data_IF_765462738440
#
_entry.id   IF_765462738440
#
_cell.length_a   1.000
_cell.length_b   1.000
_cell.length_c   1.000
_cell.angle_alpha   90.00
_cell.angle_beta   90.00
_cell.angle_gamma   90.00
#
_symmetry.space_group_name_H-M   'P 1'
#
loop_
_entity.id
_entity.type
_entity.pdbx_description
1 polymer ?
#
# COMPACT_ATOMS: atom_id res chain seq x y z
N UNK A 1 -4.25 3.17 -5.80
CA UNK A 1 -3.64 3.71 -4.84
C UNK A 1 -2.37 3.23 -4.59
N UNK A 2 -0.87 4.05 -3.58
CA UNK A 2 0.30 4.20 -3.58
C UNK A 2 0.98 3.62 -2.38
N UNK A 3 1.68 2.15 -2.23
CA UNK A 3 2.50 2.95 -0.90
C UNK A 3 3.40 4.05 -0.74
N UNK A 4 3.80 4.58 0.30
CA UNK A 4 5.30 5.31 0.02
C UNK A 4 6.02 4.99 -0.89
N UNK A 5 6.47 3.83 0.08
CA UNK A 5 7.83 2.77 -1.01
C UNK A 5 6.80 2.10 -2.19
N UNK A 6 7.77 2.33 -2.81
CA UNK A 6 7.46 1.96 -4.39
C UNK A 6 7.96 0.04 -4.70
N UNK A 7 6.68 -0.54 -3.79
CA UNK A 7 7.50 -2.11 -3.60
C UNK A 7 7.18 -2.99 -5.11
N UNK A 8 8.50 -3.57 -5.69
CA UNK A 8 8.08 -4.20 -6.96
C UNK A 8 7.06 -5.36 -6.84
N UNK A 9 6.73 -5.99 -6.36
CA UNK A 9 6.22 -7.33 -6.25
C UNK A 9 5.01 -6.76 -4.47
N UNK A 10 3.86 -7.55 -4.62
CA UNK A 10 3.07 -8.05 -3.90
C UNK A 10 4.03 -8.82 -2.55
N UNK A 11 5.11 -9.80 -3.02
CA UNK A 11 5.45 -10.11 -1.82
C UNK A 11 6.47 -9.51 -0.95
N UNK A 12 7.11 -8.28 -1.91
CA UNK A 12 7.60 -7.71 -1.05
C UNK A 12 7.27 -6.69 0.04
N UNK A 13 5.57 -6.13 -0.65
CA UNK A 13 5.49 -5.07 0.10
C UNK A 13 4.83 -6.02 1.30
N UNK A 14 4.44 -7.18 1.25
CA UNK A 14 3.55 -7.96 2.57
C UNK A 14 4.99 -8.57 3.83
N UNK A 15 6.16 -8.60 3.02
CA UNK A 15 7.46 -9.37 3.78
C UNK A 15 7.46 -7.96 4.78
N UNK A 16 7.64 -6.53 4.29
CA UNK A 16 7.76 -4.94 5.16
C UNK A 16 6.43 -5.00 6.14
N UNK A 17 5.02 -5.37 5.81
CA UNK A 17 4.49 -5.71 6.73
C UNK A 17 4.27 -6.92 7.88
N UNK A 18 5.13 -8.06 7.59
CA UNK A 18 6.06 -9.05 8.14
C UNK A 18 6.81 -8.94 8.89
N UNK A 19 7.68 -7.90 8.75
CA UNK A 19 8.94 -7.36 9.52
C UNK A 19 8.18 -5.97 10.60
N UNK A 20 7.13 -5.62 10.24
CA UNK A 20 6.36 -4.38 11.19
C UNK A 20 7.48 -3.08 10.87
N UNK A 21 7.88 -2.86 9.35
CA UNK A 21 7.90 -1.99 8.82
C UNK A 21 6.49 -1.13 8.76
N UNK A 22 6.46 0.06 9.24
CA UNK A 22 5.68 1.74 8.91
C UNK A 22 5.18 1.64 7.19
N UNK A 23 4.87 1.48 7.07
CA UNK A 23 3.65 1.45 5.68
C UNK A 23 2.61 2.08 5.78
N UNK A 24 2.92 4.04 4.82
CA UNK A 24 1.88 4.44 4.59
C UNK A 24 1.53 4.64 3.14
N UNK A 25 0.12 5.14 2.99
CA UNK A 25 0.13 4.91 1.24
C UNK A 25 -0.11 6.68 0.75
N UNK A 26 -0.03 7.11 -0.39
CA UNK A 26 -0.53 8.18 -0.77
C UNK A 26 -1.19 8.30 -2.37
N UNK A 27 -2.40 8.53 -2.73
CA UNK A 27 -3.20 8.42 -3.91
C UNK A 27 -2.86 10.02 -4.76
N UNK A 28 -1.93 9.93 -5.63
CA UNK A 28 -1.83 11.32 -6.54
C UNK A 28 -2.77 11.71 -6.74
N UNK A 29 -3.28 13.04 -6.48
CA UNK A 29 -4.39 13.92 -7.44
C UNK A 29 -5.93 12.83 -7.26
N UNK A 30 -6.10 12.50 -6.30
CA UNK A 30 -7.23 11.57 -5.15
C UNK A 30 -7.64 12.02 -4.64
N UNK A 31 -6.99 12.47 -3.56
CA UNK A 31 -6.99 12.96 -2.27
C UNK A 31 -6.06 12.55 -1.05
N UNK A 32 -6.62 12.48 0.44
CA UNK A 32 -5.86 11.41 1.16
C UNK A 32 -6.24 10.14 1.26
N UNK A 33 -5.80 9.31 1.54
CA UNK A 33 -6.09 7.66 1.98
C UNK A 33 -6.53 7.84 3.34
N UNK A 34 -7.75 6.69 3.26
CA UNK A 34 -7.88 6.69 4.90
C UNK A 34 -7.32 6.36 6.04
N UNK A 35 -7.25 7.03 7.13
CA UNK A 35 -5.95 6.74 8.30
C UNK A 35 -6.55 5.88 8.87
N UNK A 36 -8.05 5.15 8.74
CA UNK A 36 -8.35 3.72 9.26
C UNK A 36 -9.71 3.45 8.24
N UNK A 37 -9.60 1.93 8.14
CA UNK A 37 -10.76 1.17 7.58
C UNK A 37 -9.69 0.21 6.58
N UNK A 38 -10.26 0.06 5.12
CA UNK A 38 -10.32 -0.75 4.15
C UNK A 38 -9.89 0.53 2.96
N UNK A 39 -8.40 -0.16 2.17
CA UNK A 39 -7.96 0.41 1.35
C UNK A 39 -7.91 -0.57 0.43
N UNK A 40 -7.75 -0.26 -1.16
CA UNK A 40 -6.79 -0.52 -2.23
C UNK A 40 -5.36 -0.21 -2.85
N UNK A 41 -4.65 -1.29 -2.80
CA UNK A 41 -3.10 -0.48 -2.55
C UNK A 41 -2.78 -1.58 -4.18
N UNK A 42 -2.08 -0.89 -5.19
CA UNK A 42 -1.54 -1.20 -6.36
C UNK A 42 -0.11 -1.10 -6.76
N UNK A 43 0.58 -1.66 -7.22
CA UNK A 43 1.88 -1.46 -7.58
C UNK A 43 2.55 -2.36 -8.98
N UNK A 44 3.73 -2.36 -9.41
CA UNK A 44 4.66 -1.17 -8.98
C UNK A 44 3.75 0.09 -9.42
N UNK A 45 4.22 1.27 -9.09
CA UNK A 45 3.80 2.44 -9.43
C UNK A 45 4.10 3.21 -10.78
N UNK A 46 3.47 3.95 -11.63
CA UNK A 46 3.63 4.21 -12.59
C UNK A 46 4.86 4.89 -12.72
N UNK A 47 5.45 5.18 -13.84
CA UNK A 47 5.15 4.49 -15.32
C UNK A 47 5.54 3.09 -15.68
N UNK A 48 5.68 2.36 -14.15
CA UNK A 48 5.61 0.85 -14.52
C UNK A 48 4.01 0.16 -14.65
N UNK A 49 3.73 -0.98 -15.60
CA UNK A 49 2.54 -1.39 -15.67
C UNK A 49 2.15 -2.48 -14.10
N UNK A 50 0.94 -1.85 -13.85
CA UNK A 50 0.94 -2.43 -12.29
C UNK A 50 0.76 -3.98 -12.35
N UNK A 51 1.56 -5.13 -12.04
CA UNK A 51 1.32 -6.22 -12.03
C UNK A 51 0.65 -7.08 -10.44
N UNK A 52 0.39 -5.96 -9.60
CA UNK A 52 -0.15 -6.71 -8.69
C UNK A 52 -0.98 -5.55 -7.54
N UNK A 53 -2.03 -6.03 -6.90
CA UNK A 53 -2.83 -5.62 -5.92
C UNK A 53 -3.35 -5.98 -4.78
N UNK A 54 -3.43 -4.91 -3.83
CA UNK A 54 -3.84 -5.62 -2.39
C UNK A 54 -4.74 -5.69 -1.36
N UNK A 55 -6.02 -5.57 -1.11
CA UNK A 55 -6.73 -4.84 0.06
C UNK A 55 -6.11 -5.14 1.19
N UNK A 56 -5.82 -3.51 1.82
CA UNK A 56 -4.95 -3.43 3.33
C UNK A 56 -6.32 -3.00 4.17
N UNK A 57 -5.69 -3.47 5.22
CA UNK A 57 -6.59 -2.45 6.33
C UNK A 57 -5.53 -1.09 7.25
N UNK A 58 -6.16 -0.15 7.14
CA UNK A 58 -5.42 1.10 7.91
C UNK A 58 -6.04 1.16 9.35
N UNK A 59 -4.93 1.68 9.59
CA UNK A 59 -5.32 1.82 11.52
C UNK A 59 -4.28 3.22 11.81
N UNK A 60 -4.84 4.20 11.83
CA UNK A 60 -4.20 5.68 12.09
C UNK A 60 -2.75 5.94 10.86
N UNK A 61 -3.38 5.51 9.92
CA UNK A 61 -2.66 6.54 8.78
C UNK A 61 -1.58 4.92 8.33
N UNK A 62 -1.26 3.43 8.74
CA UNK A 62 -0.56 3.08 8.64
C UNK A 62 -1.12 1.40 8.20
N UNK A 63 -0.65 0.68 7.21
CA UNK A 63 -1.11 -0.46 6.71
C UNK A 63 -0.57 -1.58 8.23
N UNK A 64 -1.66 -2.36 8.59
CA UNK A 64 -1.53 -3.21 9.71
C UNK A 64 -1.97 -4.61 8.74
N UNK A 65 -2.48 -4.92 7.86
CA UNK A 65 -2.68 -6.16 7.65
C UNK A 65 -2.45 -6.06 5.66
N UNK A 66 -2.45 -6.86 5.19
CA UNK A 66 -2.53 -6.87 3.66
C UNK A 66 -3.17 -8.42 3.54
N UNK A 67 -4.41 -8.87 2.54
CA UNK A 67 -4.82 -9.66 1.78
C UNK A 67 -4.60 -10.52 0.97
#
# INVERSE_FOLDING_TARGET
>A
MYTRTNFQTKKAFREAIARGDKVTLFAPGLGNPKENGIEYVEGPHYPKPHTWYAQVKMVNGIVVKVK
#
